data_IF_600336796997
#
_entry.id   IF_600336796997
#
_cell.length_a   1.000
_cell.length_b   1.000
_cell.length_c   1.000
_cell.angle_alpha   90.00
_cell.angle_beta   90.00
_cell.angle_gamma   90.00
#
_symmetry.space_group_name_H-M   'P 1'
#
loop_
_entity.id
_entity.type
_entity.pdbx_description
1 polymer ?
#
# COMPACT_ATOMS: atom_id res chain seq x y z
N UNK A 1 -119.08 9.07 6.90
CA UNK A 1 -117.54 9.42 6.26
C UNK A 1 -117.02 10.05 7.58
N UNK A 2 -117.60 11.01 8.45
CA UNK A 2 -117.21 11.46 9.94
C UNK A 2 -116.30 10.76 10.61
N UNK A 3 -117.12 9.62 11.52
CA UNK A 3 -116.63 9.07 12.40
C UNK A 3 -115.62 8.33 12.33
N UNK A 4 -115.06 7.42 11.46
CA UNK A 4 -113.93 6.88 11.52
C UNK A 4 -112.48 7.45 11.73
N UNK A 5 -112.62 8.85 10.79
CA UNK A 5 -111.51 9.55 11.00
C UNK A 5 -111.59 10.41 12.65
N UNK A 6 -112.83 10.24 13.19
CA UNK A 6 -112.86 11.59 14.48
C UNK A 6 -112.11 9.84 15.34
N UNK A 7 -112.44 8.52 15.39
CA UNK A 7 -111.72 7.98 15.92
C UNK A 7 -110.37 7.58 15.76
N UNK A 8 -109.87 7.52 14.26
CA UNK A 8 -108.09 7.54 14.45
C UNK A 8 -107.75 9.01 14.70
N UNK A 9 -108.18 10.21 14.65
CA UNK A 9 -107.88 10.95 15.29
C UNK A 9 -107.91 11.20 17.25
N UNK A 10 -109.24 10.39 17.75
CA UNK A 10 -109.08 9.95 19.16
C UNK A 10 -108.09 9.27 19.87
N UNK A 11 -107.39 8.05 18.53
CA UNK A 11 -106.54 7.25 18.63
C UNK A 11 -105.12 7.83 18.70
N UNK A 12 -104.85 8.72 17.74
CA UNK A 12 -103.94 9.37 17.78
C UNK A 12 -103.76 10.30 18.70
N UNK A 13 -104.28 11.71 19.14
CA UNK A 13 -104.21 12.47 20.67
C UNK A 13 -104.41 11.28 21.25
N UNK A 14 -104.89 10.31 21.73
CA UNK A 14 -104.67 9.47 23.02
C UNK A 14 -103.58 8.44 23.23
N UNK A 15 -102.97 8.27 21.97
CA UNK A 15 -101.76 7.55 22.23
C UNK A 15 -100.43 8.75 21.76
N UNK A 16 -100.89 10.13 21.23
CA UNK A 16 -100.08 10.68 20.59
C UNK A 16 -98.58 11.05 21.19
N UNK A 17 -98.50 10.92 22.88
CA UNK A 17 -96.97 11.14 23.71
C UNK A 17 -96.47 9.71 23.69
N UNK A 18 -97.12 8.53 23.66
CA UNK A 18 -96.48 6.91 23.08
C UNK A 18 -95.60 6.82 21.79
N UNK A 19 -96.38 7.38 20.79
CA UNK A 19 -95.91 7.54 19.53
C UNK A 19 -94.75 8.42 19.03
N UNK A 20 -95.01 9.49 19.55
CA UNK A 20 -93.43 10.69 19.95
C UNK A 20 -92.44 9.98 20.57
N UNK A 21 -92.68 9.57 21.82
CA UNK A 21 -91.67 9.06 22.45
C UNK A 21 -90.70 7.58 22.07
N UNK A 22 -91.74 6.81 21.37
CA UNK A 22 -91.38 5.93 20.15
C UNK A 22 -90.60 6.06 19.36
N UNK A 23 -91.10 7.34 18.38
CA UNK A 23 -90.43 7.83 17.20
C UNK A 23 -89.44 8.79 17.75
N UNK A 24 -89.41 9.59 18.82
CA UNK A 24 -88.14 10.17 19.18
C UNK A 24 -86.95 9.17 19.67
N UNK A 25 -87.71 8.22 20.33
CA UNK A 25 -86.05 7.00 20.82
C UNK A 25 -85.64 6.24 19.68
N UNK A 26 -86.74 6.41 18.13
CA UNK A 26 -86.22 5.47 17.39
C UNK A 26 -85.31 6.19 16.47
N UNK A 27 -85.49 7.55 16.69
CA UNK A 27 -84.80 8.89 16.10
C UNK A 27 -83.24 9.39 16.66
N UNK A 28 -83.39 8.84 18.26
CA UNK A 28 -82.04 8.73 18.98
C UNK A 28 -81.47 7.96 19.25
N UNK A 29 -81.56 6.54 19.17
CA UNK A 29 -81.05 5.37 18.33
C UNK A 29 -80.38 5.41 17.39
N UNK A 30 -80.86 6.08 16.30
CA UNK A 30 -80.62 6.19 14.63
C UNK A 30 -79.67 7.07 14.63
N UNK A 31 -79.44 8.22 15.25
CA UNK A 31 -78.66 9.20 15.43
C UNK A 31 -77.51 8.70 16.23
N UNK A 32 -77.32 7.75 17.17
CA UNK A 32 -76.78 7.24 18.11
C UNK A 32 -75.69 6.30 17.54
N UNK A 33 -76.46 5.58 16.31
CA UNK A 33 -75.69 4.45 15.62
C UNK A 33 -75.13 5.13 14.32
N UNK A 34 -75.47 6.43 13.82
CA UNK A 34 -74.79 6.97 12.53
C UNK A 34 -73.28 7.70 13.37
N UNK A 35 -73.82 8.64 14.12
CA UNK A 35 -72.51 9.05 15.70
C UNK A 35 -71.49 8.00 15.75
N UNK A 36 -71.63 6.48 15.85
CA UNK A 36 -70.88 5.57 15.96
C UNK A 36 -70.11 5.06 15.15
N UNK A 37 -70.72 4.53 13.67
CA UNK A 37 -70.84 4.81 12.47
C UNK A 37 -69.14 6.11 11.95
N UNK A 38 -70.12 6.95 12.16
CA UNK A 38 -69.05 8.26 11.94
C UNK A 38 -67.27 8.26 12.46
N UNK A 39 -67.69 7.98 14.19
CA UNK A 39 -66.62 8.02 14.94
C UNK A 39 -65.78 6.55 14.08
N UNK A 40 -66.19 5.37 13.77
CA UNK A 40 -65.78 4.24 13.42
C UNK A 40 -64.41 4.59 11.88
N UNK A 41 -65.22 4.98 11.52
CA UNK A 41 -64.85 5.80 9.80
C UNK A 41 -63.77 6.46 9.69
N UNK A 42 -63.68 7.63 10.86
CA UNK A 42 -62.48 8.74 11.37
C UNK A 42 -61.99 7.41 12.12
N UNK A 43 -61.77 6.78 12.98
CA UNK A 43 -60.73 6.37 13.28
C UNK A 43 -60.09 5.52 12.74
N UNK A 44 -60.98 4.41 11.56
CA UNK A 44 -60.14 3.74 10.25
C UNK A 44 -59.37 5.02 9.27
N UNK A 45 -60.02 6.07 8.89
CA UNK A 45 -59.39 6.53 8.06
C UNK A 45 -58.07 7.46 8.82
N UNK A 46 -58.00 7.65 10.09
CA UNK A 46 -56.49 7.80 10.69
C UNK A 46 -55.37 6.97 10.93
N UNK A 47 -55.93 5.76 10.91
CA UNK A 47 -55.07 4.64 11.08
C UNK A 47 -54.26 4.31 9.05
N UNK A 48 -55.42 4.41 8.65
CA UNK A 48 -54.79 4.28 7.08
C UNK A 48 -54.06 5.79 6.33
N UNK A 49 -54.26 7.14 7.16
CA UNK A 49 -53.74 8.03 6.50
C UNK A 49 -51.91 8.02 7.78
N UNK A 50 -52.25 7.67 8.65
CA UNK A 50 -50.94 6.85 9.81
C UNK A 50 -49.82 6.02 9.17
N UNK A 51 -50.46 5.20 8.71
CA UNK A 51 -49.88 3.72 7.97
C UNK A 51 -49.21 4.57 6.54
N UNK A 52 -50.36 5.47 5.61
CA UNK A 52 -49.61 5.89 4.56
C UNK A 52 -48.27 6.97 4.68
N UNK A 53 -47.84 7.43 5.89
CA UNK A 53 -47.18 8.01 6.77
C UNK A 53 -45.95 7.53 7.06
N UNK A 54 -45.96 6.10 7.47
CA UNK A 54 -45.31 5.24 7.50
C UNK A 54 -44.17 4.84 6.41
N UNK A 55 -45.58 4.26 5.32
CA UNK A 55 -44.93 3.98 4.44
C UNK A 55 -43.98 5.56 3.40
N UNK A 56 -44.75 6.67 3.98
CA UNK A 56 -43.62 7.50 3.03
C UNK A 56 -42.25 7.45 3.73
N UNK A 57 -42.64 7.77 4.38
CA UNK A 57 -40.92 7.80 5.94
C UNK A 57 -39.93 6.68 5.40
N UNK A 58 -40.31 5.71 5.37
CA UNK A 58 -39.62 4.34 4.43
C UNK A 58 -39.13 4.51 3.33
N UNK A 59 -40.08 5.20 1.85
CA UNK A 59 -39.38 5.30 0.91
C UNK A 59 -38.68 6.39 1.50
N UNK A 60 -38.74 7.74 2.41
CA UNK A 60 -37.42 8.53 2.26
C UNK A 60 -36.69 8.11 2.49
N UNK A 61 -36.72 7.15 3.73
CA UNK A 61 -35.46 6.78 4.47
C UNK A 61 -34.34 5.68 3.35
N UNK A 62 -35.21 4.81 2.41
CA UNK A 62 -34.56 4.61 0.87
C UNK A 62 -33.77 5.51 0.41
N UNK A 63 -34.51 6.68 -0.28
CA UNK A 63 -34.21 7.59 -0.87
C UNK A 63 -32.82 8.64 -0.60
N UNK A 64 -32.97 8.44 1.35
CA UNK A 64 -31.70 8.82 1.79
C UNK A 64 -30.56 8.18 1.91
N UNK A 65 -30.71 6.96 1.28
CA UNK A 65 -29.56 5.81 1.04
C UNK A 65 -29.58 4.59 2.37
N UNK A 66 -30.73 4.75 3.35
CA UNK A 66 -30.61 3.57 4.46
C UNK A 66 -31.11 1.70 3.90
N UNK A 67 -30.13 1.52 4.07
CA UNK A 67 -30.32 -0.05 3.39
C UNK A 67 -31.86 -0.85 4.01
N UNK A 68 -32.32 -1.66 3.67
CA UNK A 68 -33.65 -2.20 4.18
C UNK A 68 -33.36 -3.26 5.39
N UNK A 69 -32.31 -3.46 5.78
CA UNK A 69 -31.66 -4.04 7.13
C UNK A 69 -31.64 -3.15 8.14
N UNK A 70 -31.50 -2.01 7.82
CA UNK A 70 -31.22 -0.77 9.23
C UNK A 70 -32.80 -0.48 9.35
N UNK A 71 -33.63 -0.95 8.91
CA UNK A 71 -35.22 -0.40 9.28
C UNK A 71 -35.85 -1.81 9.00
N UNK A 72 -35.33 -2.80 9.10
CA UNK A 72 -36.13 -4.01 8.94
C UNK A 72 -37.10 -4.75 9.83
N UNK A 73 -36.66 -4.30 10.89
CA UNK A 73 -37.56 -4.24 12.97
C UNK A 73 -38.53 -3.39 12.44
N UNK A 74 -38.45 -2.18 12.10
CA UNK A 74 -39.74 -1.05 11.87
C UNK A 74 -40.36 -1.46 10.96
N UNK A 75 -39.96 -1.97 9.69
CA UNK A 75 -40.68 -2.66 8.14
C UNK A 75 -41.82 -3.52 9.09
N UNK A 76 -40.94 -4.86 9.60
CA UNK A 76 -42.05 -6.10 10.18
C UNK A 76 -42.55 -5.96 11.21
N UNK A 77 -42.95 -4.62 11.84
CA UNK A 77 -43.78 -3.96 13.01
C UNK A 77 -44.80 -3.41 12.10
N UNK A 78 -44.65 -2.63 11.12
CA UNK A 78 -45.87 -2.07 10.38
C UNK A 78 -46.58 -3.64 9.50
N UNK A 79 -45.57 -4.24 9.17
CA UNK A 79 -46.45 -5.67 8.42
C UNK A 79 -47.25 -6.73 9.25
N UNK A 80 -46.91 -5.88 10.84
CA UNK A 80 -47.63 -7.03 11.52
C UNK A 80 -49.09 -6.02 12.21
N UNK A 81 -49.07 -5.05 12.28
CA UNK A 81 -49.85 -3.72 12.57
C UNK A 81 -51.08 -3.82 11.85
N UNK A 82 -50.29 -3.85 10.02
CA UNK A 82 -51.26 -3.87 9.18
C UNK A 82 -52.05 -5.04 8.52
N UNK A 83 -51.47 -6.27 9.12
CA UNK A 83 -52.14 -7.62 9.29
C UNK A 83 -53.08 -7.77 10.11
N UNK A 84 -53.15 -7.45 11.17
CA UNK A 84 -54.10 -7.28 12.34
C UNK A 84 -55.29 -6.85 11.88
N UNK A 85 -56.34 -7.95 12.02
CA UNK A 85 -58.11 -8.05 11.64
C UNK A 85 -58.97 -7.34 12.52
N UNK A 86 -59.61 -6.10 12.23
CA UNK A 86 -60.14 -5.64 13.13
C UNK A 86 -61.68 -6.62 13.74
N UNK A 87 -62.06 -6.38 14.63
CA UNK A 87 -62.92 -7.18 15.65
C UNK A 87 -64.07 -6.93 14.89
N UNK A 88 -65.31 -8.05 14.48
CA UNK A 88 -66.60 -7.97 13.98
C UNK A 88 -67.13 -6.65 14.49
N UNK A 89 -67.84 -6.06 13.27
CA UNK A 89 -68.71 -5.00 13.70
C UNK A 89 -70.18 -5.42 14.48
N UNK A 90 -70.83 -4.76 15.21
CA UNK A 90 -71.54 -5.12 16.66
C UNK A 90 -72.70 -3.84 16.54
N UNK A 91 -73.25 -2.94 15.46
CA UNK A 91 -73.68 -2.29 15.29
C UNK A 91 -74.89 -2.31 17.08
N UNK A 92 -75.58 -1.27 17.71
CA UNK A 92 -74.75 -0.07 17.87
C UNK A 92 -73.71 0.26 18.61
N UNK A 93 -73.03 -0.73 18.99
CA UNK A 93 -72.08 -0.89 20.23
C UNK A 93 -70.70 -1.07 19.19
N UNK A 94 -69.59 -0.14 18.48
CA UNK A 94 -68.34 -0.19 17.64
C UNK A 94 -67.29 0.08 18.78
N UNK A 95 -67.34 0.38 19.95
CA UNK A 95 -66.37 0.97 20.84
C UNK A 95 -65.03 0.12 20.51
N UNK A 96 -64.98 -1.08 20.58
CA UNK A 96 -63.81 -2.10 20.42
C UNK A 96 -63.15 -2.05 19.30
N UNK A 97 -63.81 -1.52 17.54
CA UNK A 97 -63.53 -1.70 16.77
C UNK A 97 -63.05 -0.13 16.63
N UNK A 98 -63.49 0.60 17.07
CA UNK A 98 -62.72 2.19 17.14
C UNK A 98 -61.80 2.22 18.17
N UNK A 99 -61.64 1.50 19.32
CA UNK A 99 -60.40 1.11 20.04
C UNK A 99 -58.91 0.59 19.21
N UNK A 100 -59.40 -0.76 18.68
CA UNK A 100 -58.69 -1.16 17.65
C UNK A 100 -57.92 -0.25 16.75
N UNK A 101 -58.25 0.78 15.84
CA UNK A 101 -58.31 1.69 14.87
C UNK A 101 -57.69 2.39 15.53
N UNK A 102 -57.42 2.95 16.48
CA UNK A 102 -57.39 4.23 17.00
C UNK A 102 -55.64 3.34 18.17
N UNK A 103 -55.88 2.33 18.64
CA UNK A 103 -54.66 1.61 18.94
C UNK A 103 -53.42 1.44 17.80
N UNK A 104 -54.14 1.02 16.34
CA UNK A 104 -53.48 0.79 15.41
C UNK A 104 -52.75 2.07 14.71
N UNK A 105 -53.58 2.73 14.80
CA UNK A 105 -52.77 4.67 14.18
C UNK A 105 -51.62 4.77 14.78
N UNK A 106 -51.96 4.83 16.60
CA UNK A 106 -51.26 5.12 17.59
C UNK A 106 -49.80 4.39 17.33
N UNK A 107 -49.72 3.09 16.63
CA UNK A 107 -48.41 1.98 16.40
C UNK A 107 -48.10 2.58 15.78
N UNK A 108 -48.65 2.83 14.12
CA UNK A 108 -47.99 3.47 12.74
C UNK A 108 -47.34 4.82 13.27
N UNK A 109 -48.19 5.40 14.29
CA UNK A 109 -47.32 6.19 14.44
C UNK A 109 -46.32 6.77 14.94
N UNK A 110 -45.95 6.05 16.20
CA UNK A 110 -44.59 5.39 17.02
C UNK A 110 -43.72 5.08 15.76
N UNK A 111 -44.17 4.22 14.59
CA UNK A 111 -43.26 3.67 13.73
C UNK A 111 -41.94 4.70 12.99
N UNK A 112 -43.27 5.27 12.55
CA UNK A 112 -43.01 6.31 11.93
C UNK A 112 -42.00 7.41 12.77
N UNK A 113 -42.49 8.04 14.17
CA UNK A 113 -41.26 8.91 14.52
C UNK A 113 -39.82 7.82 14.65
N UNK A 114 -40.33 6.45 15.21
CA UNK A 114 -39.04 5.96 15.58
C UNK A 114 -38.11 5.67 14.41
N UNK A 115 -38.53 5.85 12.92
CA UNK A 115 -37.77 5.91 11.68
C UNK A 115 -37.06 7.01 11.47
N UNK A 116 -38.25 7.94 11.58
CA UNK A 116 -37.66 9.90 11.74
C UNK A 116 -36.02 9.77 12.75
N UNK A 117 -36.56 9.43 13.82
CA UNK A 117 -35.17 9.43 14.78
C UNK A 117 -33.96 8.37 14.38
N UNK A 118 -34.40 7.35 13.72
CA UNK A 118 -32.97 6.40 13.15
C UNK A 118 -32.55 6.86 11.99
N UNK A 119 -33.48 7.77 11.47
CA UNK A 119 -32.63 8.44 9.60
C UNK A 119 -32.27 9.56 10.21
N UNK A 120 -32.46 10.53 11.45
CA UNK A 120 -31.29 11.55 11.61
C UNK A 120 -30.40 10.64 12.75
N UNK A 121 -30.40 10.28 13.46
CA UNK A 121 -29.24 9.71 14.07
C UNK A 121 -28.17 9.18 13.17
N UNK A 122 -28.55 8.21 12.07
CA UNK A 122 -27.81 7.97 10.85
C UNK A 122 -27.48 8.86 10.19
N UNK A 123 -27.51 10.07 9.84
CA UNK A 123 -26.94 10.60 9.20
C UNK A 123 -25.99 11.86 9.65
N UNK A 124 -26.43 11.77 10.61
CA UNK A 124 -25.52 12.94 12.08
C UNK A 124 -24.01 11.82 11.97
N UNK A 125 -24.33 10.29 12.40
CA UNK A 125 -23.28 9.48 12.91
C UNK A 125 -22.37 9.02 11.03
N UNK A 126 -23.20 9.08 10.19
CA UNK A 126 -22.23 9.07 8.27
C UNK A 126 -21.57 10.28 8.29
N UNK A 127 -22.30 11.47 9.04
CA UNK A 127 -21.73 13.04 8.72
C UNK A 127 -20.30 12.75 9.56
N UNK A 128 -21.01 12.76 10.73
CA UNK A 128 -19.51 12.63 11.20
C UNK A 128 -18.42 11.46 11.15
N UNK A 129 -18.54 10.51 11.13
CA UNK A 129 -17.09 9.70 10.36
C UNK A 129 -16.79 10.32 9.70
N UNK A 130 -17.32 10.69 8.27
CA UNK A 130 -16.46 11.38 7.16
C UNK A 130 -15.83 12.17 7.92
N UNK A 131 -16.65 13.04 7.81
CA UNK A 131 -15.37 14.37 8.62
C UNK A 131 -14.22 13.81 9.72
N UNK A 132 -14.24 13.25 10.46
CA UNK A 132 -13.10 11.90 10.97
C UNK A 132 -12.24 12.21 10.46
N UNK A 133 -12.40 10.80 9.31
CA UNK A 133 -12.00 10.44 8.10
C UNK A 133 -11.35 11.64 7.25
N UNK A 134 -11.69 12.31 7.02
CA UNK A 134 -10.98 13.42 6.39
C UNK A 134 -9.83 14.76 7.42
N UNK A 135 -10.04 14.20 8.48
CA UNK A 135 -9.57 14.66 9.22
C UNK A 135 -8.09 14.28 9.51
N UNK A 136 -8.94 13.03 9.74
CA UNK A 136 -7.34 12.02 10.29
C UNK A 136 -6.77 11.47 8.54
N UNK A 137 -6.59 11.57 7.50
CA UNK A 137 -6.13 11.71 6.59
C UNK A 137 -5.16 12.97 6.55
N UNK A 138 -6.06 14.11 7.14
CA UNK A 138 -5.30 15.53 6.69
C UNK A 138 -3.79 15.67 7.60
N UNK A 139 -4.25 14.97 8.75
CA UNK A 139 -3.02 14.79 10.05
C UNK A 139 -2.43 14.02 9.62
N UNK A 140 -2.65 12.55 9.45
CA UNK A 140 -1.33 11.38 8.64
C UNK A 140 -0.58 12.62 7.31
N UNK A 141 -1.43 13.10 6.74
CA UNK A 141 -0.67 13.76 5.71
C UNK A 141 0.42 14.67 5.99
N UNK A 142 0.35 15.26 6.86
CA UNK A 142 1.07 16.38 7.76
C UNK A 142 2.18 15.42 8.50
N UNK A 143 1.85 14.54 8.96
CA UNK A 143 2.71 13.65 10.08
C UNK A 143 3.69 13.27 8.66
N UNK A 144 3.87 12.50 7.70
CA UNK A 144 3.90 11.92 6.41
C UNK A 144 4.94 13.61 6.14
N UNK A 145 4.75 14.59 5.71
CA UNK A 145 5.42 15.75 5.46
C UNK A 145 6.85 15.86 6.87
N UNK A 146 5.99 15.64 7.83
CA UNK A 146 6.77 15.80 9.34
C UNK A 146 7.92 14.94 9.29
N UNK A 147 7.77 13.66 9.13
CA UNK A 147 8.79 12.57 9.35
C UNK A 147 9.65 12.04 8.11
N UNK A 148 9.24 13.07 6.87
CA UNK A 148 9.90 12.98 5.53
C UNK A 148 9.78 12.35 4.78
N UNK A 149 7.99 11.16 4.93
CA UNK A 149 8.23 11.04 3.65
C UNK A 149 8.16 11.45 1.69
N UNK A 150 9.00 10.61 1.27
CA UNK A 150 9.36 11.29 -0.21
C UNK A 150 7.94 11.92 -0.84
N UNK A 151 7.87 13.27 -1.30
CA UNK A 151 7.07 14.54 -2.03
C UNK A 151 6.77 13.49 -3.38
N UNK A 152 7.59 12.50 -3.96
CA UNK A 152 6.60 12.01 -5.06
C UNK A 152 6.01 11.32 -4.70
N UNK A 153 5.83 10.49 -3.61
CA UNK A 153 4.83 9.60 -2.55
C UNK A 153 3.52 10.16 -2.53
N UNK A 154 3.63 11.27 -2.52
CA UNK A 154 2.87 12.48 -1.44
C UNK A 154 1.81 12.78 -2.45
N UNK A 155 1.99 12.74 -4.03
CA UNK A 155 1.52 13.38 -4.89
C UNK A 155 0.02 13.47 -5.06
N UNK A 156 0.12 12.04 -5.32
CA UNK A 156 -1.85 11.40 -5.49
C UNK A 156 -2.67 11.74 -4.39
N UNK A 157 -2.34 12.20 -2.78
CA UNK A 157 -2.95 12.66 -1.67
C UNK A 157 -3.30 14.10 -2.18
N UNK A 158 -2.44 14.68 -2.71
CA UNK A 158 -2.43 16.01 -3.15
C UNK A 158 -4.27 16.49 -3.21
N UNK A 159 -4.51 17.80 -1.91
CA UNK A 159 -5.82 17.76 -2.72
C UNK A 159 -7.21 16.97 -2.45
N UNK A 160 -6.83 15.83 -2.35
CA UNK A 160 -7.63 14.84 -1.74
C UNK A 160 -8.83 14.90 -0.25
N UNK A 161 -7.86 15.62 0.82
CA UNK A 161 -8.82 15.99 1.69
C UNK A 161 -9.90 17.48 1.49
N UNK A 162 -9.33 18.38 0.49
CA UNK A 162 -10.28 19.48 0.45
C UNK A 162 -11.36 18.91 -0.76
N UNK A 163 -11.01 18.37 -1.29
CA UNK A 163 -12.17 17.55 -2.42
C UNK A 163 -12.98 16.71 -1.32
N UNK A 164 -12.73 15.68 -1.01
CA UNK A 164 -13.52 15.10 0.31
C UNK A 164 -14.17 15.89 1.28
N UNK A 165 -14.21 16.85 1.38
CA UNK A 165 -14.75 18.16 2.58
C UNK A 165 -15.39 18.83 1.78
N UNK A 166 -15.42 19.33 0.62
CA UNK A 166 -16.48 20.09 -0.10
C UNK A 166 -17.59 18.81 -0.64
N UNK A 167 -17.13 17.51 -0.73
CA UNK A 167 -18.26 16.46 -1.06
C UNK A 167 -19.34 15.77 0.37
N UNK A 168 -18.53 16.15 1.58
CA UNK A 168 -19.33 15.95 2.82
C UNK A 168 -20.31 17.12 2.51
N UNK A 169 -19.55 18.52 2.48
CA UNK A 169 -20.22 19.88 2.60
C UNK A 169 -21.62 19.77 1.63
N UNK A 170 -21.40 19.01 0.37
CA UNK A 170 -22.95 19.32 -0.26
C UNK A 170 -23.46 18.05 -0.22
N UNK A 171 -23.09 17.12 0.36
CA UNK A 171 -23.95 15.56 0.44
C UNK A 171 -24.76 16.27 1.73
N UNK A 172 -26.02 15.48 1.43
CA UNK A 172 -27.31 15.42 2.17
C UNK A 172 -28.54 14.40 2.55
N UNK A 173 -27.60 13.37 1.96
CA UNK A 173 -27.63 11.67 2.39
C UNK A 173 -27.20 10.96 3.08
N UNK A 174 -27.40 9.67 3.47
CA UNK A 174 -26.60 9.04 4.27
C UNK A 174 -25.61 7.88 3.14
N UNK A 175 -26.15 7.77 2.15
CA UNK A 175 -25.29 6.91 1.06
C UNK A 175 -24.32 8.02 0.35
N UNK A 176 -24.50 10.06 0.66
CA UNK A 176 -23.28 10.68 0.22
C UNK A 176 -22.04 10.37 1.00
N UNK A 177 -22.71 10.76 2.30
CA UNK A 177 -21.20 10.45 3.35
C UNK A 177 -20.89 9.26 3.47
N UNK A 178 -21.08 8.06 2.66
CA UNK A 178 -20.79 6.63 2.79
C UNK A 178 -20.04 6.51 1.57
N UNK A 179 -20.54 7.34 0.33
CA UNK A 179 -19.26 7.64 -1.05
C UNK A 179 -18.07 7.72 -0.41
N UNK A 180 -17.81 9.35 0.22
CA UNK A 180 -16.87 9.82 0.88
C UNK A 180 -15.97 8.99 1.76
N UNK A 181 -16.47 7.98 2.45
CA UNK A 181 -15.66 7.06 3.78
C UNK A 181 -15.47 6.27 2.76
N UNK A 182 -15.83 5.81 1.80
CA UNK A 182 -15.76 4.41 1.05
C UNK A 182 -14.46 4.78 0.02
N UNK A 183 -14.54 6.37 -0.75
CA UNK A 183 -13.54 6.45 -1.71
C UNK A 183 -12.19 6.80 -0.66
N UNK A 184 -11.86 7.40 0.58
CA UNK A 184 -10.79 7.57 0.94
C UNK A 184 -10.70 5.87 1.79
N UNK A 185 -10.89 5.08 1.75
CA UNK A 185 -10.57 3.60 2.37
C UNK A 185 -9.34 3.63 2.11
N UNK A 186 -8.78 3.53 0.60
CA UNK A 186 -7.91 2.85 -0.06
C UNK A 186 -6.77 3.97 0.40
N UNK A 187 -6.43 5.31 -0.21
CA UNK A 187 -5.84 6.08 0.29
C UNK A 187 -5.47 6.48 1.53
N UNK A 188 -6.21 6.39 2.55
CA UNK A 188 -6.20 6.49 4.03
C UNK A 188 -5.22 5.18 4.38
N UNK A 189 -5.42 4.29 3.98
CA UNK A 189 -4.77 2.58 4.20
C UNK A 189 -3.12 2.89 3.64
N UNK A 190 -3.09 3.22 2.39
CA UNK A 190 -2.06 3.58 1.90
C UNK A 190 -0.86 4.95 2.17
N UNK A 191 -1.52 5.90 2.69
CA UNK A 191 -0.52 6.55 3.33
C UNK A 191 -0.36 6.11 4.87
N UNK A 192 -1.14 5.61 5.39
CA UNK A 192 -0.77 4.95 6.83
C UNK A 192 0.23 3.93 6.61
N UNK A 193 0.14 3.32 5.67
CA UNK A 193 1.53 2.44 4.96
C UNK A 193 2.64 3.31 4.96
N UNK A 194 2.53 4.40 4.29
CA UNK A 194 3.67 5.22 3.84
C UNK A 194 4.45 5.73 5.21
N UNK A 195 3.08 6.33 6.10
CA UNK A 195 4.05 6.82 7.72
C UNK A 195 4.72 5.60 8.43
N UNK A 196 3.90 4.43 8.50
CA UNK A 196 4.62 3.49 9.37
C UNK A 196 5.67 2.81 8.76
N UNK A 197 5.96 2.93 7.43
CA UNK A 197 7.24 2.52 6.79
C UNK A 197 8.26 3.80 6.51
N UNK A 198 7.99 5.06 6.56
CA UNK A 198 9.09 5.92 7.05
C UNK A 198 9.24 6.07 8.35
N UNK A 199 8.55 5.86 9.92
CA UNK A 199 8.87 6.06 10.87
C UNK A 199 9.21 4.52 11.23
N UNK A 200 9.57 3.19 10.57
CA UNK A 200 10.30 1.87 10.50
C UNK A 200 11.94 2.33 10.14
N UNK A 201 12.12 3.17 9.07
CA UNK A 201 13.08 3.40 8.25
C UNK A 201 13.58 4.75 9.55
N UNK A 202 13.04 5.54 10.09
CA UNK A 202 13.55 7.05 11.02
C UNK A 202 14.05 5.87 11.93
N UNK A 203 13.68 4.96 12.73
CA UNK A 203 13.93 4.11 13.63
C UNK A 203 15.45 3.76 13.76
N UNK A 204 15.24 2.85 12.41
CA UNK A 204 17.01 2.08 11.74
C UNK A 204 17.70 3.40 12.00
N UNK A 205 17.56 3.91 11.16
CA UNK A 205 18.66 5.35 10.99
C UNK A 205 18.98 6.07 12.43
N UNK A 206 17.84 6.08 13.46
CA UNK A 206 18.15 6.46 14.63
C UNK A 206 19.46 5.73 15.74
N UNK A 207 19.27 3.84 15.27
CA UNK A 207 20.06 3.03 15.65
C UNK A 207 21.25 3.09 15.01
N UNK A 208 21.72 3.26 14.00
CA UNK A 208 22.90 3.44 13.34
C UNK A 208 23.59 4.99 13.49
N UNK A 209 22.68 6.16 14.00
CA UNK A 209 23.12 7.16 14.71
C UNK A 209 23.86 6.52 16.00
N UNK A 210 22.76 6.64 16.99
CA UNK A 210 23.16 6.42 18.21
C UNK A 210 24.66 5.20 18.30
N UNK A 211 25.02 4.29 17.12
CA UNK A 211 26.37 3.58 16.89
C UNK A 211 27.37 4.42 17.04
N UNK A 212 26.86 5.14 15.91
CA UNK A 212 28.22 6.09 15.17
C UNK A 212 28.64 7.39 16.25
N UNK A 213 27.34 7.62 17.31
CA UNK A 213 27.58 8.71 18.45
C UNK A 213 28.51 7.73 19.40
N UNK A 214 28.33 6.75 19.31
CA UNK A 214 28.93 5.69 20.74
C UNK A 214 30.39 5.70 20.03
N UNK A 215 30.91 6.01 18.66
CA UNK A 215 32.33 5.78 18.26
C UNK A 215 33.08 7.19 18.24
N UNK A 216 32.14 8.00 18.19
CA UNK A 216 32.73 9.76 18.17
C UNK A 216 32.86 10.10 19.26
N UNK A 217 32.01 9.63 20.58
CA UNK A 217 32.30 10.55 21.86
C UNK A 217 32.17 12.09 22.04
N UNK A 218 31.32 12.69 20.73
CA UNK A 218 30.68 13.60 21.08
C UNK A 218 31.81 14.95 19.80
N UNK A 219 32.92 13.81 19.42
CA UNK A 219 33.63 14.73 18.39
C UNK A 219 32.82 14.89 16.81
N UNK A 220 33.00 16.25 16.99
CA UNK A 220 32.53 16.64 15.50
C UNK A 220 33.42 16.27 14.09
N UNK A 221 34.23 16.05 14.20
CA UNK A 221 35.67 16.03 13.36
C UNK A 221 35.36 14.34 12.93
N UNK A 222 35.85 13.76 14.12
CA UNK A 222 35.27 12.08 13.99
C UNK A 222 33.72 12.01 13.49
N UNK A 223 33.03 12.31 13.78
CA UNK A 223 31.71 12.17 13.57
C UNK A 223 31.40 12.56 12.03
N UNK A 224 31.97 13.58 11.90
CA UNK A 224 32.05 13.83 9.88
C UNK A 224 32.98 12.87 9.27
N UNK A 225 33.99 12.09 10.03
CA UNK A 225 35.17 11.21 9.29
C UNK A 225 34.14 10.04 9.07
N UNK A 226 33.80 9.22 10.09
CA UNK A 226 32.52 8.49 9.83
C UNK A 226 31.70 8.88 9.22
N UNK A 227 30.90 9.74 9.17
CA UNK A 227 29.85 9.79 8.31
C UNK A 227 30.44 9.81 6.83
N UNK A 228 31.44 10.57 6.40
CA UNK A 228 32.37 10.38 5.04
C UNK A 228 32.85 9.19 4.63
N UNK A 229 33.33 8.09 5.91
CA UNK A 229 33.55 7.44 5.16
C UNK A 229 32.50 5.97 4.96
N UNK A 230 30.72 6.14 6.07
CA UNK A 230 29.85 5.55 5.01
C UNK A 230 29.33 5.80 3.93
N UNK A 231 29.68 6.94 3.45
CA UNK A 231 29.51 7.92 2.28
C UNK A 231 30.16 6.99 0.92
N UNK A 232 31.47 7.08 1.38
CA UNK A 232 32.20 5.96 0.58
C UNK A 232 32.02 4.61 0.46
N UNK A 233 31.41 4.07 1.81
CA UNK A 233 31.08 2.70 1.53
C UNK A 233 30.05 2.42 0.53
N UNK A 234 29.47 3.02 0.88
CA UNK A 234 27.49 2.80 0.22
C UNK A 234 27.93 3.41 -1.30
N UNK A 235 29.22 4.60 -2.06
CA UNK A 235 29.22 4.16 -3.37
C UNK A 235 30.00 3.13 -3.87
N UNK A 236 30.83 2.50 -3.17
CA UNK A 236 31.92 1.52 -3.25
C UNK A 236 30.58 0.06 -3.80
N UNK A 237 29.95 0.13 -2.89
CA UNK A 237 28.88 -0.63 -3.14
C UNK A 237 28.08 -0.64 -4.02
N UNK A 238 27.32 0.71 -4.07
CA UNK A 238 27.00 1.05 -5.57
C UNK A 238 27.46 0.78 -6.83
N UNK A 239 29.00 0.99 -6.66
CA UNK A 239 29.08 0.55 -7.87
C UNK A 239 30.05 -1.29 -8.14
N UNK A 240 29.89 -1.67 -7.45
CA UNK A 240 29.68 -2.98 -7.25
C UNK A 240 28.59 -3.56 -8.29
N UNK A 241 27.47 -3.09 -7.56
CA UNK A 241 25.84 -3.36 -7.97
C UNK A 241 25.76 -3.20 -9.32
N UNK A 242 26.34 -1.91 -9.66
CA UNK A 242 26.51 -1.42 -11.15
C UNK A 242 26.92 -2.05 -12.43
N UNK A 243 27.94 -2.95 -11.56
CA UNK A 243 29.58 -3.93 -12.52
C UNK A 243 28.52 -5.44 -12.43
N UNK A 244 27.26 -5.70 -12.01
CA UNK A 244 26.58 -6.93 -11.79
C UNK A 244 25.23 -6.20 -12.58
N UNK A 245 24.83 -5.38 -13.45
CA UNK A 245 23.81 -4.36 -14.29
C UNK A 245 22.77 -4.42 -12.92
N UNK A 246 22.56 -4.11 -11.84
CA UNK A 246 21.60 -3.76 -10.82
C UNK A 246 21.46 -2.36 -11.09
N UNK A 247 20.30 -1.40 -11.13
CA UNK A 247 19.49 -0.35 -10.87
C UNK A 247 19.40 0.16 -9.60
N UNK A 248 20.65 1.06 -9.42
CA UNK A 248 21.17 1.47 -8.17
C UNK A 248 20.18 2.67 -8.32
N UNK A 249 19.26 3.01 -8.57
CA UNK A 249 19.10 4.67 -8.62
C UNK A 249 17.98 4.84 -7.68
N UNK A 250 17.51 4.10 -6.93
CA UNK A 250 16.68 4.61 -5.62
C UNK A 250 17.36 4.96 -4.97
N UNK A 251 18.15 3.98 -4.40
CA UNK A 251 19.52 4.25 -3.17
C UNK A 251 20.52 5.01 -3.96
N UNK A 252 21.01 5.68 -4.88
CA UNK A 252 21.49 6.57 -5.48
C UNK A 252 21.06 7.88 -4.98
N UNK A 253 19.43 8.31 -5.38
CA UNK A 253 18.97 9.33 -5.12
C UNK A 253 18.65 9.47 -3.36
N UNK A 254 18.84 8.71 -2.78
CA UNK A 254 18.88 8.83 -1.23
C UNK A 254 20.32 9.12 -1.15
N UNK A 255 21.35 8.55 -1.17
CA UNK A 255 22.33 8.79 -1.15
C UNK A 255 23.17 9.85 -1.51
N UNK A 256 23.05 10.73 -2.56
CA UNK A 256 23.19 12.04 -2.91
C UNK A 256 22.43 13.02 -2.23
N UNK A 257 21.35 12.84 -1.87
CA UNK A 257 20.18 14.11 -0.94
C UNK A 257 21.23 14.18 0.53
N UNK A 258 21.64 12.63 1.33
CA UNK A 258 22.47 12.30 2.52
C UNK A 258 24.02 13.40 1.93
N UNK A 259 24.60 13.21 0.93
CA UNK A 259 25.79 13.35 0.55
C UNK A 259 26.08 14.81 0.42
N UNK A 260 24.75 15.68 0.01
CA UNK A 260 24.50 17.01 -0.55
C UNK A 260 24.02 17.75 1.27
N UNK A 261 23.48 17.11 1.83
CA UNK A 261 23.63 16.97 3.66
C UNK A 261 24.86 16.90 4.49
N UNK A 262 25.70 16.17 4.50
CA UNK A 262 26.60 16.08 4.82
C UNK A 262 27.68 16.93 4.40
N UNK A 263 27.52 17.65 3.67
CA UNK A 263 28.58 18.93 2.91
C UNK A 263 27.85 20.45 3.24
N UNK A 264 27.10 20.30 4.01
CA UNK A 264 26.02 21.36 4.76
C UNK A 264 26.13 21.54 6.28
N UNK A 265 25.63 20.20 7.51
CA UNK A 265 25.64 19.92 8.50
C UNK A 265 26.94 20.50 9.18
N UNK A 266 27.04 20.70 10.33
CA UNK A 266 27.79 21.00 11.78
C UNK A 266 28.08 20.32 12.89
N UNK A 267 26.97 20.03 13.26
CA UNK A 267 26.36 19.52 15.07
C UNK A 267 26.56 18.04 14.53
N UNK A 268 27.44 17.72 15.53
CA UNK A 268 27.28 16.56 15.64
C UNK A 268 26.50 15.36 15.95
N UNK A 269 25.18 15.44 16.32
CA UNK A 269 24.12 15.19 16.01
C UNK A 269 23.41 15.00 15.02
N UNK A 270 23.66 15.94 13.69
CA UNK A 270 23.62 15.98 12.62
C UNK A 270 24.24 15.14 11.50
N UNK A 271 25.38 14.70 12.08
CA UNK A 271 26.40 14.47 11.13
C UNK A 271 26.09 12.73 11.38
N UNK A 272 25.86 12.59 12.66
CA UNK A 272 25.39 10.69 13.69
C UNK A 272 24.02 10.78 12.34
N UNK A 273 23.11 12.03 12.26
CA UNK A 273 21.78 11.41 11.42
C UNK A 273 22.24 10.86 10.18
N UNK A 274 23.09 12.07 10.11
CA UNK A 274 23.35 11.50 8.11
C UNK A 274 24.36 10.21 7.58
N UNK A 275 25.24 9.91 9.06
CA UNK A 275 25.96 8.97 9.28
C UNK A 275 24.91 7.17 9.10
N UNK A 276 24.20 7.37 10.07
CA UNK A 276 22.81 6.76 9.99
C UNK A 276 22.03 6.46 9.04
N UNK A 277 22.08 7.31 8.04
CA UNK A 277 20.62 7.48 7.00
C UNK A 277 21.49 6.80 5.86
N UNK A 278 22.92 7.13 5.92
CA UNK A 278 23.42 6.53 5.00
C UNK A 278 24.08 4.68 5.21
N UNK A 279 24.34 4.16 6.69
CA UNK A 279 24.31 2.96 6.87
C UNK A 279 22.79 2.24 6.70
N UNK A 280 21.74 3.06 6.69
CA UNK A 280 20.68 2.37 6.10
C UNK A 280 20.57 2.50 4.84
N UNK A 281 20.82 3.36 3.75
CA UNK A 281 21.19 2.60 2.58
C UNK A 281 22.05 1.87 1.66
N UNK A 282 22.86 1.89 2.83
CA UNK A 282 24.34 0.79 2.71
C UNK A 282 23.12 -0.82 2.76
N UNK A 283 22.84 -0.90 3.92
CA UNK A 283 21.74 -2.01 4.43
C UNK A 283 21.15 -2.78 3.46
N UNK A 284 20.20 -1.31 2.68
CA UNK A 284 19.25 -2.26 1.76
C UNK A 284 19.88 -2.13 0.61
N UNK A 285 20.86 -2.08 0.27
CA UNK A 285 21.96 -2.17 -1.32
C UNK A 285 22.25 -3.52 -0.91
N UNK A 286 23.25 -3.65 0.26
CA UNK A 286 23.70 -5.41 0.71
C UNK A 286 22.68 -6.44 0.36
N UNK A 287 21.51 -5.81 1.49
CA UNK A 287 20.72 -7.08 0.75
C UNK A 287 20.10 -7.55 -0.02
N UNK A 288 19.77 -6.17 -1.23
CA UNK A 288 19.26 -6.68 -2.39
C UNK A 288 20.06 -7.27 -3.10
N UNK A 289 21.69 -6.83 -2.83
CA UNK A 289 22.59 -7.73 -3.66
C UNK A 289 22.37 -9.18 -3.29
N UNK A 290 22.44 -9.53 -1.72
CA UNK A 290 22.49 -10.86 -1.51
C UNK A 290 21.23 -11.34 -1.85
N UNK A 291 20.51 -10.66 -2.31
CA UNK A 291 19.28 -11.92 -3.17
C UNK A 291 19.24 -12.34 -4.06
N UNK A 292 19.90 -10.81 -5.22
CA UNK A 292 19.69 -11.21 -6.45
C UNK A 292 20.79 -11.72 -7.18
N UNK A 293 21.96 -11.24 -6.49
CA UNK A 293 23.45 -11.40 -6.93
C UNK A 293 23.85 -13.04 -6.63
N UNK A 294 24.76 -13.81 -7.70
CA UNK A 294 25.40 -15.14 -7.77
C UNK A 294 25.79 -14.91 -6.43
N UNK A 295 25.73 -16.18 -6.24
CA UNK A 295 26.24 -16.95 -4.62
C UNK A 295 27.75 -16.31 -5.10
N UNK A 296 28.97 -16.92 -6.67
CA UNK A 296 29.82 -16.47 -6.33
C UNK A 296 29.97 -16.11 -7.53
N UNK A 297 30.52 -14.63 -8.20
CA UNK A 297 31.38 -14.40 -9.35
C UNK A 297 32.45 -13.90 -9.26
N UNK A 298 33.04 -13.62 -10.49
CA UNK A 298 34.15 -12.95 -10.85
C UNK A 298 33.82 -11.27 -11.28
N UNK A 299 34.60 -10.70 -11.31
CA UNK A 299 35.33 -9.49 -12.15
C UNK A 299 36.84 -8.86 -12.58
N UNK A 300 36.84 -8.77 -13.66
CA UNK A 300 37.96 -8.31 -14.68
C UNK A 300 37.94 -7.15 -14.88
N UNK A 301 38.68 -6.06 -14.41
CA UNK A 301 39.06 -4.60 -14.78
C UNK A 301 40.30 -4.67 -15.45
N UNK A 302 40.08 -4.32 -16.55
CA UNK A 302 41.10 -4.20 -17.12
C UNK A 302 41.69 -2.56 -17.47
N UNK A 303 41.13 -1.99 -16.85
CA UNK A 303 41.42 -0.43 -16.85
C UNK A 303 42.58 -0.45 -15.87
N UNK A 304 42.04 -1.31 -14.52
CA UNK A 304 42.59 -1.39 -13.01
C UNK A 304 43.86 -2.54 -12.69
N UNK A 305 43.79 -3.37 -14.26
CA UNK A 305 44.23 -4.65 -14.27
C UNK A 305 44.01 -5.34 -12.76
N UNK A 306 43.37 -5.87 -12.76
CA UNK A 306 42.61 -6.34 -11.27
C UNK A 306 41.46 -7.10 -11.57
N UNK A 307 41.71 -8.51 -10.93
CA UNK A 307 40.53 -9.64 -10.66
C UNK A 307 40.31 -9.37 -9.54
N UNK A 308 38.72 -9.80 -9.31
CA UNK A 308 38.05 -9.71 -8.17
C UNK A 308 37.06 -11.17 -8.03
N UNK A 309 37.13 -11.44 -6.73
CA UNK A 309 36.00 -12.21 -6.79
C UNK A 309 34.91 -12.09 -5.65
N UNK A 310 33.93 -12.27 -5.70
CA UNK A 310 32.37 -11.66 -4.98
C UNK A 310 31.58 -13.05 -4.66
N UNK A 311 31.16 -12.99 -3.10
CA UNK A 311 30.41 -14.12 -2.56
C UNK A 311 28.87 -13.01 -2.15
N UNK A 312 27.64 -13.29 -2.82
CA UNK A 312 26.82 -12.61 -2.65
C UNK A 312 27.17 -11.48 -3.09
N UNK A 313 27.35 -10.84 -3.93
CA UNK A 313 28.24 -9.74 -4.16
C UNK A 313 29.05 -8.76 -3.23
N UNK A 314 29.65 -9.48 -2.32
CA UNK A 314 30.38 -8.92 -0.97
C UNK A 314 31.82 -9.32 -1.25
N UNK A 315 33.04 -8.67 -1.52
CA UNK A 315 34.05 -9.05 -1.96
C UNK A 315 34.93 -9.72 -1.47
N UNK A 316 35.45 -10.72 -1.71
CA UNK A 316 36.06 -12.12 -0.96
C UNK A 316 37.46 -11.94 -0.99
N UNK A 317 37.92 -11.38 -2.37
CA UNK A 317 39.41 -11.69 -2.79
C UNK A 317 39.57 -10.44 -3.97
N UNK A 318 41.13 -10.37 -4.22
CA UNK A 318 41.35 -9.25 -5.33
C UNK A 318 42.71 -9.67 -5.80
N UNK A 319 43.22 -9.81 -7.08
CA UNK A 319 44.77 -9.49 -7.15
C UNK A 319 44.79 -8.96 -8.35
N UNK A 320 46.01 -8.52 -8.68
CA UNK A 320 46.47 -7.91 -9.57
C UNK A 320 46.70 -8.88 -10.89
N UNK A 321 46.52 -8.68 -12.19
CA UNK A 321 46.28 -9.46 -13.40
C UNK A 321 47.34 -8.80 -13.89
N UNK A 322 47.36 -9.31 -15.45
CA UNK A 322 48.11 -8.75 -16.80
C UNK A 322 47.15 -9.54 -18.00
N UNK A 323 46.57 -8.56 -18.51
CA UNK A 323 45.40 -8.74 -19.65
C UNK A 323 45.92 -8.57 -21.15
N UNK A 324 45.24 -8.75 -21.53
CA UNK A 324 45.30 -9.07 -23.59
C UNK A 324 46.10 -7.45 -23.68
N UNK A 325 47.40 -7.72 -24.51
CA UNK A 325 47.81 -6.34 -25.29
C UNK A 325 46.88 -5.99 -26.09
N UNK A 326 47.04 -4.77 -26.74
CA UNK A 326 46.67 -3.78 -27.99
C UNK A 326 47.09 -4.52 -29.33
N UNK A 327 45.70 -5.01 -30.05
CA UNK A 327 45.76 -6.27 -30.54
C UNK A 327 45.06 -7.35 -30.24
N UNK A 328 44.80 -8.08 -29.34
CA UNK A 328 44.68 -9.02 -28.90
C UNK A 328 44.56 -8.63 -27.62
N UNK A 329 43.77 -8.18 -27.30
CA UNK A 329 42.74 -7.50 -26.03
C UNK A 329 41.98 -8.19 -25.50
N UNK A 330 41.96 -8.29 -23.91
CA UNK A 330 41.10 -9.05 -23.23
C UNK A 330 39.83 -8.62 -23.62
N UNK A 331 38.38 -9.24 -24.23
CA UNK A 331 37.03 -8.52 -24.28
C UNK A 331 36.14 -8.39 -22.90
N UNK A 332 36.04 -7.27 -23.20
CA UNK A 332 34.88 -6.59 -22.23
C UNK A 332 33.64 -7.66 -22.51
N UNK A 333 33.18 -8.00 -21.52
CA UNK A 333 31.45 -8.62 -21.74
C UNK A 333 31.47 -9.29 -20.17
N UNK A 334 30.04 -9.75 -20.24
CA UNK A 334 29.62 -10.95 -19.86
C UNK A 334 29.55 -12.44 -19.92
N UNK A 335 30.81 -13.16 -19.45
CA UNK A 335 30.98 -14.52 -19.49
C UNK A 335 30.36 -15.24 -18.56
N UNK A 336 30.84 -16.58 -18.71
CA UNK A 336 31.20 -17.59 -17.55
C UNK A 336 32.21 -18.88 -17.29
N UNK A 337 32.68 -19.26 -16.01
CA UNK A 337 33.62 -19.85 -16.51
C UNK A 337 33.08 -21.60 -17.30
N UNK A 338 33.27 -21.69 -18.31
CA UNK A 338 32.59 -23.07 -18.85
C UNK A 338 33.24 -24.31 -18.76
N UNK A 339 35.15 -23.92 -18.26
CA UNK A 339 35.71 -25.17 -18.25
C UNK A 339 37.13 -24.87 -17.46
N UNK A 340 37.25 -26.12 -16.63
CA UNK A 340 38.38 -26.07 -16.06
C UNK A 340 39.51 -27.09 -16.31
N UNK A 341 41.07 -27.22 -16.51
CA UNK A 341 41.78 -27.97 -16.48
C UNK A 341 43.11 -27.93 -16.03
N UNK A 342 43.55 -29.05 -15.79
CA UNK A 342 44.89 -28.74 -14.99
C UNK A 342 45.51 -30.29 -15.09
N UNK A 343 46.83 -29.97 -15.68
CA UNK A 343 47.77 -29.00 -16.36
C UNK A 343 47.29 -28.83 -17.53
N UNK A 344 47.76 -27.94 -18.10
CA UNK A 344 47.50 -27.62 -19.47
C UNK A 344 48.45 -26.76 -20.10
N UNK A 345 48.80 -26.89 -21.94
CA UNK A 345 49.42 -26.27 -22.60
C UNK A 345 48.71 -25.14 -23.21
N UNK A 346 48.91 -24.09 -23.24
CA UNK A 346 48.53 -22.87 -24.09
C UNK A 346 49.52 -22.70 -25.62
N UNK A 347 48.88 -23.39 -26.69
CA UNK A 347 49.24 -23.64 -28.05
C UNK A 347 48.57 -21.88 -29.25
N UNK A 348 49.69 -21.74 -29.71
CA UNK A 348 49.70 -20.35 -30.37
C UNK A 348 49.08 -20.63 -31.50
N UNK A 349 47.33 -20.36 -31.60
CA UNK A 349 46.98 -20.69 -32.85
C UNK A 349 47.57 -19.86 -34.70
N UNK A 350 48.44 -18.82 -33.99
CA UNK A 350 48.84 -18.38 -34.98
C UNK A 350 50.32 -19.06 -35.74
N UNK A 351 50.54 -19.24 -36.93
CA UNK A 351 51.70 -19.45 -37.43
C UNK A 351 53.27 -18.83 -37.27
N UNK A 352 54.52 -19.91 -36.98
CA UNK A 352 55.50 -19.38 -36.75
C UNK A 352 55.75 -18.07 -37.68
N UNK A 353 56.05 -16.93 -37.15
CA UNK A 353 56.78 -15.83 -38.19
C UNK A 353 55.72 -14.60 -38.46
N UNK A 354 54.29 -14.92 -37.73
CA UNK A 354 53.24 -14.07 -37.42
C UNK A 354 53.79 -13.66 -35.81
N UNK A 355 53.49 -11.84 -36.15
CA UNK A 355 53.72 -10.91 -35.35
C UNK A 355 53.03 -11.22 -33.65
N UNK A 356 51.58 -12.03 -33.83
CA UNK A 356 51.08 -12.48 -32.88
C UNK A 356 51.68 -14.08 -32.19
N UNK A 357 52.73 -14.82 -32.90
CA UNK A 357 52.93 -16.24 -32.88
C UNK A 357 53.51 -16.11 -31.11
N UNK A 358 53.39 -17.03 -30.18
CA UNK A 358 54.41 -17.32 -29.24
C UNK A 358 54.84 -18.95 -29.20
N UNK A 359 55.40 -19.58 -28.40
CA UNK A 359 55.80 -20.58 -28.05
C UNK A 359 54.76 -21.48 -26.99
N UNK A 360 55.08 -22.86 -27.02
CA UNK A 360 53.85 -23.52 -26.35
C UNK A 360 54.26 -22.74 -24.77
N UNK A 361 53.55 -22.68 -24.03
CA UNK A 361 53.32 -22.37 -22.63
C UNK A 361 52.70 -23.04 -22.17
N UNK A 362 53.27 -23.80 -21.18
CA UNK A 362 52.86 -24.33 -19.81
C UNK A 362 51.92 -24.24 -18.83
N UNK A 363 50.93 -23.88 -18.76
CA UNK A 363 50.01 -23.50 -17.53
C UNK A 363 50.02 -24.38 -16.12
N UNK A 364 49.99 -24.37 -15.07
CA UNK A 364 49.19 -25.06 -14.11
C UNK A 364 47.83 -25.36 -14.11
N UNK A 365 47.12 -24.50 -14.29
CA UNK A 365 45.70 -24.43 -14.56
C UNK A 365 45.22 -23.24 -15.06
N UNK A 366 44.25 -24.09 -15.90
CA UNK A 366 43.22 -22.62 -16.89
C UNK A 366 41.75 -22.36 -16.40
N UNK A 367 41.52 -21.38 -16.33
CA UNK A 367 39.57 -21.38 -15.76
C UNK A 367 39.22 -20.65 -17.20
N UNK A 368 38.91 -21.56 -18.36
CA UNK A 368 38.49 -20.77 -19.44
C UNK A 368 36.50 -20.37 -19.36
N UNK A 369 36.79 -19.07 -19.73
CA UNK A 369 35.34 -18.21 -19.66
C UNK A 369 35.08 -17.78 -21.30
N UNK A 370 35.85 -17.25 -21.99
CA UNK A 370 35.66 -16.43 -23.34
C UNK A 370 36.10 -17.07 -24.76
N UNK A 371 35.19 -18.04 -25.24
CA UNK A 371 35.84 -18.78 -26.48
C UNK A 371 37.35 -18.69 -26.70
N UNK A 372 38.25 -19.09 -25.80
CA UNK A 372 39.72 -18.85 -26.27
C UNK A 372 40.45 -18.58 -25.09
N UNK A 373 39.68 -17.67 -24.21
CA UNK A 373 40.55 -17.08 -23.03
C UNK A 373 40.24 -17.62 -21.96
N UNK A 374 41.17 -17.26 -21.23
CA UNK A 374 41.28 -18.26 -20.22
C UNK A 374 41.81 -17.27 -19.04
N UNK A 375 41.46 -17.66 -17.72
CA UNK A 375 41.81 -16.98 -16.28
C UNK A 375 43.52 -18.19 -15.64
N UNK A 376 44.34 -17.86 -15.94
CA UNK A 376 45.68 -18.92 -15.94
C UNK A 376 46.25 -18.24 -15.27
N UNK A 377 47.24 -19.05 -14.17
CA UNK A 377 49.21 -18.81 -13.84
C UNK A 377 49.63 -18.44 -14.58
N UNK A 378 50.51 -17.45 -14.64
CA UNK A 378 51.52 -16.88 -15.17
C UNK A 378 52.96 -17.00 -14.43
N UNK A 379 53.41 -18.28 -14.32
CA UNK A 379 54.48 -18.16 -13.15
C UNK A 379 55.63 -17.67 -13.48
N UNK A 380 55.98 -16.98 -14.84
CA UNK A 380 56.87 -16.85 -15.56
C UNK A 380 56.84 -15.19 -15.00
N UNK A 381 56.18 -14.41 -15.03
CA UNK A 381 55.85 -13.07 -15.24
C UNK A 381 56.05 -12.89 -13.17
N UNK A 382 57.00 -11.58 -13.59
CA UNK A 382 57.36 -11.30 -12.01
C UNK A 382 56.66 -9.76 -11.65
N UNK A 383 55.87 -8.68 -12.92
CA UNK A 383 55.39 -7.57 -12.72
C UNK A 383 53.70 -8.29 -12.76
N UNK A 384 52.55 -7.41 -12.28
CA UNK A 384 51.09 -7.71 -12.89
C UNK A 384 50.76 -5.84 -12.30
N UNK A 385 49.54 -6.16 -12.97
CA UNK A 385 48.82 -4.49 -12.60
C UNK A 385 48.84 -3.45 -13.73
N UNK A 386 48.69 -2.51 -13.54
CA UNK A 386 48.57 -1.21 -14.58
C UNK A 386 49.69 -1.09 -15.29
N UNK A 387 49.03 -0.94 -16.44
CA UNK A 387 50.70 -1.25 -17.63
C UNK A 387 51.23 -2.36 -17.87
N UNK A 388 50.80 -3.21 -17.37
CA UNK A 388 51.46 -4.52 -17.67
C UNK A 388 50.58 -5.63 -19.04
N UNK A 389 50.02 -4.39 -19.28
CA UNK A 389 48.88 -4.91 -20.74
C UNK A 389 49.88 -4.16 -21.98
N UNK A 390 50.83 -3.28 -21.28
CA UNK A 390 51.77 -2.79 -22.63
C UNK A 390 52.85 -3.37 -22.25
N UNK A 391 54.10 -2.47 -23.38
CA UNK A 391 55.13 -3.15 -23.14
C UNK A 391 56.19 -2.37 -22.03
N UNK A 392 56.60 -3.20 -21.27
CA UNK A 392 56.67 -3.32 -20.09
C UNK A 392 58.12 -4.06 -19.70
N UNK A 393 58.99 -3.66 -18.89
CA UNK A 393 59.91 -4.53 -18.25
C UNK A 393 59.38 -5.78 -17.31
N UNK A 394 59.59 -7.01 -17.68
CA UNK A 394 59.83 -8.52 -16.96
C UNK A 394 60.99 -9.12 -16.83
N UNK A 395 61.92 -8.99 -15.75
CA UNK A 395 63.62 -9.93 -15.73
C UNK A 395 63.03 -11.20 -15.74
N UNK A 396 61.75 -11.69 -15.98
CA UNK A 396 61.69 -13.38 -16.28
C UNK A 396 60.57 -13.47 -16.81
N UNK A 397 59.86 -12.85 -17.70
CA UNK A 397 58.34 -12.99 -18.05
C UNK A 397 58.52 -12.43 -19.29
N UNK A 398 57.22 -12.36 -20.26
CA UNK A 398 57.31 -11.74 -21.57
C UNK A 398 57.25 -9.91 -21.12
N UNK A 399 57.80 -9.30 -21.99
CA UNK A 399 57.53 -7.84 -21.63
C UNK A 399 56.41 -7.03 -22.49
N UNK A 400 55.21 -7.85 -21.96
CA UNK A 400 53.98 -7.04 -22.96
C UNK A 400 52.80 -7.64 -22.38
N UNK A 401 51.49 -7.16 -22.33
CA UNK A 401 50.29 -8.00 -22.31
C UNK A 401 50.17 -9.37 -22.94
N UNK A 402 48.98 -10.41 -22.31
CA UNK A 402 48.73 -11.61 -23.32
C UNK A 402 48.03 -11.54 -24.22
N UNK A 403 47.71 -12.41 -24.56
CA UNK A 403 47.05 -12.93 -26.35
C UNK A 403 46.09 -12.86 -25.93
N UNK A 404 45.06 -12.31 -25.25
CA UNK A 404 43.52 -12.44 -24.66
C UNK A 404 43.10 -12.61 -23.32
N UNK A 405 44.40 -13.88 -22.72
CA UNK A 405 43.90 -14.51 -21.45
C UNK A 405 44.37 -13.84 -20.36
N UNK A 406 43.82 -14.32 -19.34
CA UNK A 406 44.10 -13.48 -18.18
C UNK A 406 45.28 -13.76 -17.36
N UNK A 407 46.27 -13.40 -17.20
CA UNK A 407 47.70 -14.01 -16.38
C UNK A 407 47.08 -13.47 -14.69
N UNK A 408 47.15 -14.52 -13.53
CA UNK A 408 47.23 -14.37 -12.81
C UNK A 408 48.30 -14.62 -12.15
N UNK A 409 49.23 -13.93 -10.82
CA UNK A 409 49.91 -14.74 -9.88
C UNK A 409 49.84 -16.53 -9.33
N UNK A 410 50.69 -17.22 -9.17
CA UNK A 410 50.11 -18.50 -9.35
C UNK A 410 49.42 -18.59 -8.12
N UNK A 411 50.51 -18.24 -6.62
CA UNK A 411 49.68 -18.76 -5.54
C UNK A 411 48.31 -18.00 -5.47
N UNK A 412 48.05 -17.12 -6.26
CA UNK A 412 46.62 -16.47 -6.19
C UNK A 412 45.58 -16.77 -7.32
N UNK A 413 46.18 -17.54 -8.28
CA UNK A 413 45.22 -18.94 -9.34
C UNK A 413 45.22 -19.85 -8.48
N UNK A 414 45.94 -20.42 -7.61
CA UNK A 414 45.31 -21.46 -6.57
C UNK A 414 44.49 -21.33 -5.90
N UNK A 415 44.62 -20.14 -5.47
CA UNK A 415 42.99 -19.51 -4.48
C UNK A 415 41.64 -19.45 -5.43
N UNK A 416 41.93 -18.98 -6.67
CA UNK A 416 40.68 -18.54 -7.69
C UNK A 416 40.51 -19.44 -8.27
N UNK A 417 41.17 -20.86 -8.48
CA UNK A 417 40.49 -22.26 -9.08
C UNK A 417 40.28 -22.75 -8.01
N UNK A 418 40.70 -23.09 -6.80
CA UNK A 418 39.32 -23.78 -5.36
C UNK A 418 38.50 -22.76 -5.45
N UNK A 419 38.29 -21.53 -5.42
CA UNK A 419 37.24 -20.90 -4.66
C UNK A 419 36.23 -21.15 -6.05
N UNK A 420 36.31 -21.19 -7.15
CA UNK A 420 35.53 -21.03 -8.44
C UNK A 420 34.91 -22.44 -9.17
N UNK A 421 33.69 -22.86 -8.80
CA UNK A 421 33.08 -23.37 -9.80
C UNK A 421 32.98 -23.45 -11.06
N UNK A 422 32.43 -24.43 -11.69
CA UNK A 422 32.41 -24.29 -13.29
C UNK A 422 30.99 -23.81 -13.62
N UNK A 423 30.63 -23.08 -14.30
CA UNK A 423 29.44 -21.68 -14.12
C UNK A 423 29.32 -20.85 -13.69
N UNK A 424 30.74 -20.27 -12.50
CA UNK A 424 30.57 -18.93 -11.78
C UNK A 424 30.78 -17.57 -13.44
N UNK A 425 29.74 -16.95 -13.10
CA UNK A 425 29.72 -15.78 -13.81
C UNK A 425 31.19 -15.04 -13.76
N UNK A 426 31.45 -14.48 -14.99
CA UNK A 426 32.91 -13.79 -15.26
C UNK A 426 32.67 -12.12 -16.05
N UNK A 427 32.55 -11.15 -15.15
CA UNK A 427 32.92 -10.21 -15.64
C UNK A 427 33.52 -9.12 -16.11
N UNK A 428 33.95 -8.70 -17.57
CA UNK A 428 35.03 -7.98 -17.76
C UNK A 428 34.71 -6.82 -18.15
N UNK A 429 35.37 -5.54 -17.53
CA UNK A 429 34.87 -4.75 -17.83
C UNK A 429 36.52 -3.28 -18.20
#
# INVERSE_FOLDING_TARGET
MTTVLAGTLRFLRRNATRIVVVLGTFVLVAGFIFGQQMREAFAEQDFQAARSQVLAAQAHASDLGLSAAEYSDLQRQELTTASEAPPPASAPFNESRISFFNRAAGQETQIKEQLDLRVQKLMAQTHDTARSEVAQLTANLQKAKQIGVDDQLLVEFAGLPNKAQIEIDVATTVSGYRAVSTELKAPFSKLSLLVADQETTNKLIGQYAAQAAAQDHGDAGVARAGASAALSRVQADMSTARIFQMDVSIVDAHVQKLAAQLGRVTATTDLEQVNGGLAVQDKVLQDAMAQNLPEKALTISLKEQVIRAYSHGQQVFWSYVTTGRPGLETDPGNFKVYWKVSPWTMHSPWPKGSPYWYPDSKVKMVMWFNGGAGIHDAYWRAYYGPGTEYPHYDPYGENNGTHGCVNVPYSNMVWLWNWTPTGTPVTVY
#
